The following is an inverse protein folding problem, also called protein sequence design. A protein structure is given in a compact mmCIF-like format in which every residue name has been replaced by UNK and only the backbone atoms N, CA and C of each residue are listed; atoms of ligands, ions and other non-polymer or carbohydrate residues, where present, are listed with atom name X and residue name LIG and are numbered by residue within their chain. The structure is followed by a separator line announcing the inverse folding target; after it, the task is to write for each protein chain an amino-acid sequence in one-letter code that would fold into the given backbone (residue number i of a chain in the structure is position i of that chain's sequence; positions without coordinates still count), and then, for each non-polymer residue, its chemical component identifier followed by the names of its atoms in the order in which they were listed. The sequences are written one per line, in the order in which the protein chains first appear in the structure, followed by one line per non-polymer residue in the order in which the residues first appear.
data_IF_523996623886
#
_entry.id   IF_523996623886
#
_cell.length_a   1.000
_cell.length_b   1.000
_cell.length_c   1.000
_cell.angle_alpha   90.00
_cell.angle_beta   90.00
_cell.angle_gamma   90.00
#
_symmetry.space_group_name_H-M   'P 1'
#
loop_
_entity.id
_entity.type
_entity.pdbx_description
1 polymer ?
#
# COMPACT_ATOMS: atom_id res chain seq x y z
N UNK A 1 34.76 -2.59 7.68
CA UNK A 1 34.56 -3.43 6.66
C UNK A 1 33.05 -3.04 6.13
N UNK A 2 32.97 -2.57 5.11
CA UNK A 2 31.51 -2.31 4.56
C UNK A 2 31.64 -3.85 3.82
N UNK A 3 30.29 -4.13 4.21
CA UNK A 3 29.45 -5.49 4.37
C UNK A 3 28.88 -4.80 2.36
N UNK A 4 29.11 -5.37 1.83
CA UNK A 4 28.82 -4.87 0.48
C UNK A 4 27.87 -6.06 0.40
N UNK A 5 26.58 -5.61 0.92
CA UNK A 5 25.34 -6.68 0.60
C UNK A 5 25.52 -7.01 -1.09
N UNK A 6 24.35 -7.96 -1.93
CA UNK A 6 24.24 -8.31 -2.70
C UNK A 6 23.30 -7.54 -3.69
N UNK A 7 22.89 -6.73 -4.30
CA UNK A 7 22.28 -5.96 -5.08
C UNK A 7 20.79 -6.89 -5.38
N UNK A 8 19.86 -5.81 -4.80
CA UNK A 8 18.45 -6.71 -4.61
C UNK A 8 18.17 -7.69 -3.18
N UNK A 9 18.89 -7.15 -2.57
CA UNK A 9 18.43 -7.59 -1.08
C UNK A 9 18.20 -6.52 -0.18
N UNK A 10 17.17 -6.45 0.51
CA UNK A 10 16.36 -5.42 1.62
C UNK A 10 17.84 -5.33 2.57
N UNK A 11 17.86 -4.24 3.06
CA UNK A 11 18.73 -3.33 3.93
C UNK A 11 18.58 -4.27 5.40
N UNK A 12 17.24 -3.84 5.69
CA UNK A 12 16.48 -4.54 6.65
C UNK A 12 16.32 -6.41 6.82
N UNK A 13 16.31 -6.82 6.05
CA UNK A 13 16.27 -8.19 5.68
C UNK A 13 17.42 -9.01 6.05
N UNK A 14 18.04 -10.22 6.70
CA UNK A 14 18.81 -10.77 6.74
C UNK A 14 18.90 -11.08 5.67
N UNK A 15 20.26 -11.64 4.76
CA UNK A 15 20.52 -12.20 3.91
C UNK A 15 19.66 -13.64 3.39
N UNK A 16 20.14 -14.54 4.25
CA UNK A 16 19.20 -15.79 4.90
C UNK A 16 17.55 -15.86 4.55
N UNK A 17 17.39 -14.75 5.45
CA UNK A 17 15.72 -14.77 5.80
C UNK A 17 14.72 -14.12 3.88
N UNK A 18 16.03 -13.42 3.17
CA UNK A 18 15.66 -12.94 1.95
C UNK A 18 15.21 -14.46 1.09
N UNK A 19 16.40 -15.06 0.73
CA UNK A 19 16.74 -16.02 0.36
C UNK A 19 15.17 -17.44 0.83
N UNK A 20 14.78 -17.11 1.81
CA UNK A 20 13.67 -18.15 1.59
C UNK A 20 12.34 -17.66 1.73
N UNK A 21 12.10 -16.09 1.39
CA UNK A 21 11.10 -15.62 1.23
C UNK A 21 10.77 -15.80 -0.33
N UNK A 22 12.22 -15.37 -1.11
CA UNK A 22 12.26 -15.72 -2.96
C UNK A 22 11.98 -17.59 -3.06
N UNK A 23 12.86 -18.30 -2.43
CA UNK A 23 12.22 -19.55 -2.66
C UNK A 23 10.95 -19.99 -2.09
N UNK A 24 10.31 -19.88 -1.50
CA UNK A 24 8.71 -19.85 -0.95
C UNK A 24 8.04 -19.07 -2.51
N UNK A 25 8.10 -17.86 -2.62
CA UNK A 25 7.26 -16.96 -4.06
C UNK A 25 7.73 -18.07 -5.20
N UNK A 26 8.85 -18.29 -5.56
CA UNK A 26 9.27 -19.52 -6.89
C UNK A 26 8.41 -20.81 -6.89
N UNK A 27 8.00 -21.25 -5.11
CA UNK A 27 7.08 -22.09 -5.49
C UNK A 27 5.87 -21.51 -5.79
N UNK A 28 5.71 -21.06 -5.89
CA UNK A 28 4.14 -20.20 -6.39
C UNK A 28 3.66 -19.99 -7.72
N UNK A 29 2.43 -20.86 -8.31
CA UNK A 29 2.01 -20.25 -9.49
C UNK A 29 1.54 -18.66 -9.77
N UNK A 30 2.03 -18.25 -10.87
CA UNK A 30 1.31 -17.24 -11.06
C UNK A 30 0.02 -16.72 -10.98
N UNK A 31 -1.12 -17.13 -10.48
CA UNK A 31 -2.59 -16.92 -9.85
C UNK A 31 -2.03 -16.96 -8.62
N UNK A 32 -1.15 -17.75 -7.92
CA UNK A 32 -1.20 -17.65 -6.77
C UNK A 32 -0.16 -16.66 -6.17
N UNK A 33 0.94 -15.99 -7.15
CA UNK A 33 1.41 -14.87 -6.99
C UNK A 33 0.22 -13.44 -6.72
N UNK A 34 -0.56 -14.11 -8.45
CA UNK A 34 -1.07 -12.75 -7.93
C UNK A 34 -2.25 -12.45 -7.02
N UNK A 35 -3.18 -13.16 -6.25
CA UNK A 35 -3.85 -13.41 -5.34
C UNK A 35 -2.98 -13.14 -4.16
N UNK A 36 -1.63 -13.42 -4.02
CA UNK A 36 -1.09 -12.56 -3.10
C UNK A 36 -0.70 -11.61 -2.74
N UNK A 37 -0.46 -11.13 -4.00
CA UNK A 37 -0.58 -9.11 -4.33
C UNK A 37 -1.72 -8.66 -3.85
N UNK A 38 -2.98 -9.11 -4.45
CA UNK A 38 -4.43 -8.92 -4.19
C UNK A 38 -4.22 -8.51 -3.00
N UNK A 39 -4.01 -9.90 -1.82
CA UNK A 39 -4.15 -9.96 -0.27
C UNK A 39 -3.89 -8.98 0.45
N UNK A 40 -2.23 -8.77 0.34
CA UNK A 40 -1.36 -7.64 0.19
C UNK A 40 -1.71 -5.75 0.41
N UNK A 41 -2.15 -5.53 -1.09
CA UNK A 41 -2.86 -5.00 -1.30
C UNK A 41 -4.03 -4.39 -0.49
N UNK A 42 -5.30 -5.57 -0.15
CA UNK A 42 -6.77 -5.11 0.63
C UNK A 42 -6.20 -4.90 2.08
N UNK A 43 -4.84 -5.44 2.60
CA UNK A 43 -4.71 -5.12 3.81
C UNK A 43 -3.66 -3.78 4.43
N UNK A 44 -3.02 -3.16 3.18
CA UNK A 44 -2.33 -2.11 2.89
C UNK A 44 -3.42 -0.74 3.18
N UNK A 45 -4.13 -1.41 2.28
CA UNK A 45 -5.59 -0.25 2.21
C UNK A 45 -6.38 -0.12 3.58
N UNK A 46 -6.60 -1.53 4.30
CA UNK A 46 -7.35 -1.26 5.37
C UNK A 46 -6.34 -0.42 6.32
N UNK A 47 -5.19 -0.66 6.47
CA UNK A 47 -4.47 0.22 7.40
C UNK A 47 -4.16 1.81 7.06
N UNK A 48 -4.53 2.25 5.60
CA UNK A 48 -4.33 3.53 5.24
C UNK A 48 -6.45 4.23 5.57
N UNK A 49 -6.76 3.42 5.45
CA UNK A 49 -8.36 3.52 5.91
C UNK A 49 -8.27 3.83 7.36
N UNK A 50 -7.95 2.97 8.06
CA UNK A 50 -7.89 3.43 9.61
C UNK A 50 -6.63 4.45 10.13
N UNK A 51 -5.51 4.73 9.04
CA UNK A 51 -5.05 6.11 9.22
C UNK A 51 -5.47 7.03 8.77
N UNK A 52 -6.72 7.18 7.78
CA UNK A 52 -7.24 8.49 7.66
C UNK A 52 -8.64 8.68 8.67
N UNK A 53 -8.91 7.81 9.09
CA UNK A 53 -9.94 7.55 10.07
C UNK A 53 -9.42 8.49 11.90
N UNK A 54 -8.31 8.21 12.15
CA UNK A 54 -7.29 8.58 12.99
C UNK A 54 -7.53 10.21 12.90
N UNK A 55 -7.14 10.60 11.56
CA UNK A 55 -6.29 11.42 11.37
C UNK A 55 -7.61 12.44 11.09
N UNK A 56 -8.64 11.89 10.95
CA UNK A 56 -9.78 12.83 10.37
C UNK A 56 -11.37 12.18 10.85
N UNK A 57 -11.67 12.69 12.29
CA UNK A 57 -12.55 11.39 12.45
C UNK A 57 -13.71 11.55 12.07
N UNK A 58 -14.21 13.14 11.73
CA UNK A 58 -15.38 13.49 10.87
C UNK A 58 -15.62 13.40 9.97
N UNK A 59 -14.92 12.90 8.93
CA UNK A 59 -14.57 11.91 7.51
C UNK A 59 -15.89 10.94 7.59
N UNK A 60 -16.89 10.93 6.39
CA UNK A 60 -17.95 10.50 6.26
C UNK A 60 -16.97 8.79 5.74
N UNK A 61 -17.84 8.22 4.82
CA UNK A 61 -17.40 7.11 4.24
C UNK A 61 -16.89 7.57 2.85
N UNK A 62 -17.75 8.06 1.75
CA UNK A 62 -17.48 9.10 0.81
C UNK A 62 -16.19 9.44 0.96
N UNK A 63 -15.89 10.31 1.93
CA UNK A 63 -14.92 11.27 2.09
C UNK A 63 -13.44 10.80 2.59
N UNK A 64 -13.66 9.46 3.14
CA UNK A 64 -12.91 8.63 3.62
C UNK A 64 -12.24 7.43 2.00
N UNK A 65 -13.14 7.50 1.42
CA UNK A 65 -12.54 6.84 0.13
C UNK A 65 -11.86 7.59 -1.24
N UNK A 66 -12.81 8.82 -0.91
CA UNK A 66 -12.04 10.25 -1.94
C UNK A 66 -10.64 10.48 -1.45
N UNK A 67 -10.46 10.00 0.01
CA UNK A 67 -9.28 10.98 0.77
C UNK A 67 -8.21 9.64 0.46
N UNK A 68 -8.57 8.69 -0.12
CA UNK A 68 -7.83 7.22 0.08
C UNK A 68 -6.89 7.29 -1.45
N UNK A 69 -7.84 7.72 -2.19
CA UNK A 69 -7.84 7.52 -3.82
C UNK A 69 -6.82 9.12 -3.87
N UNK A 70 -7.02 10.10 -3.33
CA UNK A 70 -6.25 11.46 -3.11
C UNK A 70 -4.92 11.35 -3.30
N UNK A 71 -4.49 10.27 -1.61
CA UNK A 71 -3.02 9.73 -1.16
C UNK A 71 -2.40 8.96 -2.43
N UNK A 72 -3.39 7.87 -2.86
CA UNK A 72 -2.51 6.77 -3.65
C UNK A 72 -2.25 7.11 -4.97
N UNK A 73 -3.17 7.95 -5.83
CA UNK A 73 -3.44 8.27 -7.24
C UNK A 73 -3.43 9.65 -7.74
N UNK A 74 -3.32 10.68 -6.50
CA UNK A 74 -3.45 11.88 -6.88
C UNK A 74 -4.55 12.64 -6.32
N UNK A 75 -4.86 13.84 -6.51
CA UNK A 75 -5.82 14.94 -6.46
C UNK A 75 -6.90 14.76 -7.54
N UNK A 76 -6.54 14.65 -8.73
CA UNK A 76 -6.69 14.91 -10.02
C UNK A 76 -7.82 13.55 -10.12
N UNK A 77 -7.36 12.02 -9.88
CA UNK A 77 -8.30 11.40 -9.89
C UNK A 77 -9.41 11.25 -8.83
N UNK A 78 -9.11 11.65 -7.98
CA UNK A 78 -10.02 11.80 -6.77
C UNK A 78 -11.45 12.71 -7.01
N UNK A 79 -10.69 14.01 -7.72
CA UNK A 79 -11.67 15.04 -7.91
C UNK A 79 -12.65 14.15 -9.28
N UNK A 80 -11.81 13.42 -10.17
CA UNK A 80 -12.87 12.70 -10.80
C UNK A 80 -13.91 11.83 -10.43
N UNK A 81 -13.24 11.36 -9.65
CA UNK A 81 -14.49 9.70 -9.24
C UNK A 81 -15.55 10.78 -8.05
N UNK A 82 -15.42 11.64 -7.56
CA UNK A 82 -15.56 12.11 -6.30
C UNK A 82 -16.00 13.90 -6.41
N UNK A 83 -16.80 14.07 -7.60
CA UNK A 83 -16.50 15.39 -7.97
C UNK A 83 -17.46 16.42 -7.17
N UNK A 84 -18.02 15.82 -5.67
CA UNK A 84 -18.95 16.76 -5.36
C UNK A 84 -17.79 16.83 -3.66
N UNK A 85 -16.97 16.30 -3.77
CA UNK A 85 -15.77 16.30 -2.18
C UNK A 85 -14.87 16.96 -1.97
N UNK A 86 -14.97 18.11 -1.70
CA UNK A 86 -14.23 18.80 -1.27
C UNK A 86 -12.82 18.32 -0.12
N UNK A 87 -12.07 18.13 -0.36
CA UNK A 87 -10.82 17.85 0.32
C UNK A 87 -9.88 18.91 0.18
N UNK A 88 -9.84 19.81 -0.41
CA UNK A 88 -8.86 20.69 -0.08
C UNK A 88 -8.31 21.10 1.16
N UNK A 89 -6.90 21.66 1.30
CA UNK A 89 -6.69 21.90 2.74
C UNK A 89 -5.87 20.44 3.33
N UNK A 90 -6.96 19.29 3.15
CA UNK A 90 -6.74 18.05 3.50
C UNK A 90 -5.25 17.48 3.32
N UNK A 91 -4.31 17.00 4.13
CA UNK A 91 -3.38 16.54 3.98
C UNK A 91 -3.07 14.89 4.02
#
# INVERSE_FOLDING_TARGET
MTDVRPAGIPFDTAPEIWRLEIEALRKLTPAQRSQLWVDFQSSIESMERDAIHRAYPDLDHDETVAMLIKRRHGADLAALVFPNIDLTGLR
#
